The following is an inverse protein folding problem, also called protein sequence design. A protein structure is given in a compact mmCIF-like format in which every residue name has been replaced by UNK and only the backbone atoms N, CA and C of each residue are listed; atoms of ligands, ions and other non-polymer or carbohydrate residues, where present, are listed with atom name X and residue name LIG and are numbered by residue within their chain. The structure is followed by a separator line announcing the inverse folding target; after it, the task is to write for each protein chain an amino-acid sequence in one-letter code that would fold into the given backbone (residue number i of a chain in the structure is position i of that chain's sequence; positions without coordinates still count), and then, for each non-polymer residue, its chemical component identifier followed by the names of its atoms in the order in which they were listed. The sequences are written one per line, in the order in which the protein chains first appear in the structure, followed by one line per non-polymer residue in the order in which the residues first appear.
data_IF_200020480335
#
_entry.id   IF_200020480335
#
_cell.length_a   1.000
_cell.length_b   1.000
_cell.length_c   1.000
_cell.angle_alpha   90.00
_cell.angle_beta   90.00
_cell.angle_gamma   90.00
#
_symmetry.space_group_name_H-M   'P 1'
#
loop_
_entity.id
_entity.type
_entity.pdbx_description
1 polymer ?
2 non-polymer ?
3 non-polymer ?
4 water ?
#
# COMPACT_ATOMS: atom_id res chain seq x y z
N UNK A 26 -0.03 16.89 18.66
CA UNK A 26 -1.00 17.38 17.68
C UNK A 26 -0.44 17.27 16.26
N UNK A 27 -1.19 16.65 15.35
CA UNK A 27 -0.67 16.40 14.00
C UNK A 27 -0.44 17.68 13.21
N UNK A 28 0.55 17.65 12.33
CA UNK A 28 0.80 18.74 11.40
C UNK A 28 1.21 18.18 10.05
N UNK A 29 1.26 19.07 9.07
CA UNK A 29 1.70 18.73 7.72
C UNK A 29 2.31 20.01 7.17
N UNK A 30 3.63 20.11 7.27
CA UNK A 30 4.36 21.25 6.75
C UNK A 30 4.84 21.00 5.35
N UNK A 31 4.69 22.01 4.51
CA UNK A 31 5.04 21.91 3.11
C UNK A 31 5.86 23.13 2.73
N UNK A 32 6.99 22.88 2.09
CA UNK A 32 7.85 23.91 1.54
C UNK A 32 7.91 23.81 0.00
N UNK A 33 7.59 24.88 -0.70
CA UNK A 33 7.68 24.88 -2.15
C UNK A 33 9.12 25.08 -2.60
N UNK A 34 9.56 24.28 -3.56
CA UNK A 34 10.95 24.39 -4.03
C UNK A 34 11.01 25.20 -5.31
N UNK A 35 9.84 25.52 -5.87
CA UNK A 35 9.74 26.38 -7.03
C UNK A 35 8.31 26.89 -7.18
N UNK A 36 8.12 27.80 -8.12
CA UNK A 36 6.84 28.41 -8.39
C UNK A 36 5.86 27.43 -9.05
N UNK A 37 6.40 26.34 -9.57
CA UNK A 37 5.62 25.35 -10.29
C UNK A 37 4.89 24.39 -9.35
N UNK A 38 5.26 24.42 -8.07
CA UNK A 38 4.68 23.53 -7.07
C UNK A 38 3.27 23.98 -6.67
N UNK A 39 2.45 23.01 -6.31
CA UNK A 39 1.08 23.30 -5.84
C UNK A 39 0.90 22.73 -4.44
N UNK A 40 0.43 23.55 -3.49
CA UNK A 40 0.13 23.05 -2.16
C UNK A 40 -0.90 21.92 -2.27
N UNK A 41 -0.57 20.74 -1.70
CA UNK A 41 -1.50 19.61 -1.74
C UNK A 41 -2.82 19.90 -1.01
N UNK A 42 -3.94 19.53 -1.61
CA UNK A 42 -5.25 19.81 -1.02
C UNK A 42 -6.10 18.55 -0.86
N UNK A 43 -6.97 18.56 0.15
CA UNK A 43 -7.93 17.49 0.33
C UNK A 43 -9.26 17.85 -0.33
N UNK A 44 -9.87 16.89 -1.01
CA UNK A 44 -11.09 17.13 -1.75
C UNK A 44 -12.35 17.34 -0.92
N UNK A 45 -12.53 16.50 0.09
CA UNK A 45 -13.71 16.56 0.93
C UNK A 45 -13.28 16.48 2.39
N UNK A 46 -14.18 16.84 3.32
CA UNK A 46 -13.92 16.79 4.77
C UNK A 46 -13.37 15.46 5.28
N UNK A 47 -13.85 14.35 4.75
CA UNK A 47 -13.38 13.05 5.23
C UNK A 47 -12.43 12.34 4.26
N UNK A 48 -11.95 13.03 3.22
CA UNK A 48 -11.03 12.40 2.29
C UNK A 48 -9.72 12.03 3.01
N UNK A 49 -9.13 10.93 2.58
CA UNK A 49 -7.94 10.39 3.21
C UNK A 49 -6.69 11.13 2.75
N UNK A 50 -6.72 11.59 1.51
CA UNK A 50 -5.48 12.03 0.87
C UNK A 50 -5.45 13.46 0.41
N UNK A 51 -4.23 13.98 0.26
CA UNK A 51 -4.02 15.32 -0.28
C UNK A 51 -3.52 15.15 -1.70
N UNK A 52 -4.20 15.79 -2.66
CA UNK A 52 -3.83 15.60 -4.06
C UNK A 52 -2.45 16.19 -4.36
N UNK A 53 -1.66 15.45 -5.14
CA UNK A 53 -0.34 15.89 -5.57
C UNK A 53 -0.37 16.21 -7.04
N UNK A 54 0.20 17.35 -7.41
CA UNK A 54 0.24 17.82 -8.80
C UNK A 54 1.63 17.75 -9.39
N UNK A 55 1.73 17.43 -10.67
CA UNK A 55 3.01 17.42 -11.36
C UNK A 55 3.57 18.84 -11.53
N UNK A 56 4.86 19.00 -11.28
CA UNK A 56 5.52 20.28 -11.52
C UNK A 56 6.07 20.37 -12.94
N UNK A 57 5.85 19.32 -13.74
CA UNK A 57 6.47 19.23 -15.07
C UNK A 57 5.54 18.64 -16.12
N UNK A 58 5.87 18.86 -17.39
CA UNK A 58 5.29 18.08 -18.47
C UNK A 58 6.15 16.84 -18.58
N UNK A 59 5.53 15.66 -18.60
CA UNK A 59 6.30 14.44 -18.71
C UNK A 59 5.49 13.34 -19.37
N UNK A 60 6.11 12.18 -19.52
CA UNK A 60 5.47 11.02 -20.14
C UNK A 60 5.79 9.79 -19.27
N UNK A 61 4.82 8.92 -19.03
CA UNK A 61 5.15 7.60 -18.50
C UNK A 61 5.02 6.63 -19.67
N UNK A 62 6.16 6.14 -20.17
CA UNK A 62 6.15 5.28 -21.36
C UNK A 62 5.35 4.00 -21.12
N UNK A 63 4.68 3.51 -22.16
CA UNK A 63 4.04 2.20 -22.12
C UNK A 63 4.97 1.16 -21.50
N UNK A 64 4.44 0.39 -20.54
CA UNK A 64 5.19 -0.67 -19.86
C UNK A 64 6.42 -0.18 -19.10
N UNK A 65 6.48 1.12 -18.88
CA UNK A 65 7.67 1.73 -18.33
C UNK A 65 7.38 2.48 -17.05
N UNK A 66 8.18 3.51 -16.80
CA UNK A 66 8.15 4.20 -15.51
C UNK A 66 8.59 5.63 -15.69
N UNK A 67 8.31 6.46 -14.69
CA UNK A 67 8.82 7.84 -14.68
C UNK A 67 8.84 8.35 -13.26
N UNK A 68 9.79 9.22 -12.97
CA UNK A 68 9.81 9.92 -11.70
C UNK A 68 9.30 11.33 -11.96
N UNK A 69 8.16 11.67 -11.36
CA UNK A 69 7.54 12.97 -11.59
C UNK A 69 7.74 13.88 -10.38
N UNK A 70 8.50 14.97 -10.57
CA UNK A 70 8.72 15.96 -9.50
C UNK A 70 7.44 16.71 -9.10
N UNK A 71 7.26 16.94 -7.81
CA UNK A 71 6.22 17.83 -7.31
C UNK A 71 6.79 19.22 -6.95
N UNK A 72 8.11 19.32 -6.90
CA UNK A 72 8.83 20.50 -6.38
C UNK A 72 8.36 20.88 -4.98
N UNK A 73 8.02 19.86 -4.19
CA UNK A 73 7.70 20.04 -2.77
C UNK A 73 8.71 19.33 -1.88
N UNK A 74 8.94 19.90 -0.71
CA UNK A 74 9.52 19.18 0.40
C UNK A 74 8.54 19.25 1.56
N UNK A 75 8.48 18.21 2.39
CA UNK A 75 7.46 18.12 3.43
C UNK A 75 7.99 17.64 4.77
N UNK A 76 7.18 17.82 5.80
CA UNK A 76 7.43 17.23 7.11
C UNK A 76 6.13 16.77 7.72
N UNK A 77 6.11 15.55 8.24
CA UNK A 77 4.94 15.06 8.96
C UNK A 77 5.38 14.64 10.36
N UNK A 78 4.44 14.40 11.28
CA UNK A 78 4.86 14.14 12.66
C UNK A 78 5.48 12.76 12.93
N UNK A 79 6.28 12.69 13.99
CA UNK A 79 6.70 11.40 14.52
C UNK A 79 5.47 10.52 14.80
N UNK A 80 5.57 9.23 14.56
CA UNK A 80 4.41 8.36 14.69
C UNK A 80 3.54 8.32 13.44
N UNK A 81 4.00 8.96 12.36
CA UNK A 81 3.37 8.85 11.05
C UNK A 81 4.41 8.72 9.92
N UNK A 82 3.94 8.39 8.72
CA UNK A 82 4.72 8.68 7.51
C UNK A 82 3.76 9.15 6.45
N UNK A 83 4.30 9.73 5.38
CA UNK A 83 3.48 10.17 4.27
C UNK A 83 3.54 9.11 3.17
N UNK A 84 2.39 8.53 2.85
CA UNK A 84 2.36 7.52 1.78
C UNK A 84 1.91 8.16 0.49
N UNK A 85 2.72 8.05 -0.56
CA UNK A 85 2.28 8.45 -1.88
C UNK A 85 1.41 7.34 -2.44
N UNK A 86 0.13 7.64 -2.61
CA UNK A 86 -0.87 6.64 -2.96
C UNK A 86 -1.48 6.95 -4.32
N UNK A 87 -1.98 5.92 -5.02
CA UNK A 87 -2.52 6.12 -6.37
C UNK A 87 -3.91 6.77 -6.37
N UNK A 88 -4.19 7.53 -7.42
CA UNK A 88 -5.55 7.96 -7.72
C UNK A 88 -6.27 6.85 -8.48
N UNK A 89 -7.56 6.67 -8.19
CA UNK A 89 -8.35 5.59 -8.77
C UNK A 89 -8.58 5.81 -10.26
N UNK A 90 -8.85 7.05 -10.65
CA UNK A 90 -9.07 7.39 -12.05
C UNK A 90 -7.90 7.04 -12.95
N UNK A 91 -6.71 7.48 -12.57
CA UNK A 91 -5.52 7.15 -13.35
C UNK A 91 -5.27 5.64 -13.42
N UNK A 92 -5.57 4.93 -12.34
CA UNK A 92 -5.35 3.48 -12.34
C UNK A 92 -6.22 2.81 -13.38
N UNK A 93 -7.51 3.17 -13.40
CA UNK A 93 -8.41 2.50 -14.31
C UNK A 93 -8.33 3.04 -15.75
N UNK A 94 -8.26 4.37 -15.90
CA UNK A 94 -8.19 4.95 -17.23
C UNK A 94 -6.86 4.71 -17.95
N UNK A 95 -5.76 4.64 -17.19
CA UNK A 95 -4.43 4.58 -17.82
C UNK A 95 -3.51 3.45 -17.33
N UNK A 96 -4.04 2.57 -16.49
CA UNK A 96 -3.26 1.47 -15.89
C UNK A 96 -2.05 2.01 -15.13
N UNK A 97 -2.21 3.19 -14.53
CA UNK A 97 -1.09 3.82 -13.83
C UNK A 97 -1.11 3.42 -12.36
N UNK A 98 0.05 3.02 -11.83
CA UNK A 98 0.18 2.73 -10.40
C UNK A 98 1.37 3.51 -9.84
N UNK A 99 1.36 3.74 -8.54
CA UNK A 99 2.44 4.43 -7.86
C UNK A 99 3.43 3.40 -7.28
N UNK A 100 4.70 3.51 -7.65
CA UNK A 100 5.73 2.67 -7.08
C UNK A 100 6.31 3.38 -5.86
N UNK A 101 7.15 2.68 -5.10
CA UNK A 101 7.80 3.28 -3.91
C UNK A 101 6.76 3.95 -2.99
N UNK A 102 6.93 5.24 -2.72
CA UNK A 102 5.88 5.99 -2.04
C UNK A 102 5.96 6.13 -0.52
N UNK A 103 6.98 5.56 0.10
CA UNK A 103 7.16 5.71 1.55
C UNK A 103 8.01 6.95 1.85
N UNK A 104 7.37 8.01 2.33
CA UNK A 104 8.12 9.22 2.67
C UNK A 104 8.26 9.30 4.19
N UNK A 105 9.50 9.16 4.68
CA UNK A 105 9.76 9.22 6.12
C UNK A 105 9.43 10.59 6.69
N UNK A 106 9.02 10.62 7.95
CA UNK A 106 8.61 11.86 8.61
C UNK A 106 9.76 12.85 8.69
N UNK A 107 11.00 12.34 8.62
CA UNK A 107 12.16 13.23 8.70
C UNK A 107 12.90 13.36 7.37
N UNK A 108 12.28 12.91 6.29
CA UNK A 108 12.84 13.12 4.95
C UNK A 108 12.60 14.57 4.48
N UNK A 109 13.67 15.28 4.14
CA UNK A 109 13.54 16.69 3.78
C UNK A 109 13.97 16.97 2.35
N UNK A 110 14.20 15.93 1.57
CA UNK A 110 14.51 16.10 0.16
C UNK A 110 13.27 16.39 -0.68
N UNK A 111 13.47 16.59 -1.99
CA UNK A 111 12.34 16.83 -2.88
C UNK A 111 11.45 15.59 -3.01
N UNK A 112 10.14 15.80 -3.07
CA UNK A 112 9.21 14.69 -3.19
C UNK A 112 8.91 14.43 -4.66
N UNK A 113 9.27 13.24 -5.13
CA UNK A 113 8.98 12.84 -6.48
C UNK A 113 8.01 11.66 -6.47
N UNK A 114 7.19 11.54 -7.51
CA UNK A 114 6.22 10.44 -7.59
C UNK A 114 6.69 9.44 -8.64
N UNK A 115 6.87 8.19 -8.24
CA UNK A 115 7.27 7.16 -9.17
C UNK A 115 6.02 6.48 -9.72
N UNK A 116 5.82 6.60 -11.04
CA UNK A 116 4.65 5.99 -11.70
C UNK A 116 5.10 4.84 -12.56
N UNK A 117 4.40 3.71 -12.45
CA UNK A 117 4.52 2.58 -13.38
C UNK A 117 3.31 2.55 -14.33
N UNK A 118 3.57 2.26 -15.60
CA UNK A 118 2.53 2.19 -16.63
C UNK A 118 2.28 0.72 -17.02
N UNK A 119 1.16 0.16 -16.58
CA UNK A 119 0.91 -1.27 -16.81
C UNK A 119 0.05 -1.47 -18.07
N UNK A 120 0.33 -0.70 -19.11
CA UNK A 120 -0.42 -0.79 -20.35
C UNK A 120 0.53 -0.62 -21.51
N UNK A 121 0.03 -0.81 -22.72
CA UNK A 121 0.86 -0.61 -23.90
C UNK A 121 0.62 0.76 -24.54
N UNK A 122 0.05 1.70 -23.78
CA UNK A 122 -0.13 3.06 -24.28
C UNK A 122 0.62 4.07 -23.41
N UNK A 123 1.36 4.99 -24.04
CA UNK A 123 2.05 6.03 -23.30
C UNK A 123 1.02 6.86 -22.52
N UNK A 124 1.40 7.33 -21.33
CA UNK A 124 0.56 8.21 -20.53
C UNK A 124 1.22 9.57 -20.41
N UNK A 125 0.52 10.61 -20.86
CA UNK A 125 1.08 11.95 -20.86
C UNK A 125 0.72 12.67 -19.57
N UNK A 126 1.72 13.25 -18.93
CA UNK A 126 1.50 14.08 -17.77
C UNK A 126 1.76 15.54 -18.15
N UNK A 127 0.78 16.39 -17.89
CA UNK A 127 0.94 17.83 -18.11
C UNK A 127 1.20 18.54 -16.80
N UNK A 128 1.98 19.60 -16.89
CA UNK A 128 2.18 20.52 -15.78
C UNK A 128 0.85 20.80 -15.05
N UNK A 129 0.83 20.57 -13.74
CA UNK A 129 -0.37 20.83 -12.97
C UNK A 129 -1.36 19.67 -12.84
N UNK A 130 -1.21 18.63 -13.66
CA UNK A 130 -2.05 17.43 -13.55
C UNK A 130 -1.86 16.76 -12.18
N UNK A 131 -2.96 16.29 -11.60
CA UNK A 131 -2.87 15.53 -10.35
C UNK A 131 -2.46 14.10 -10.66
N UNK A 132 -1.44 13.61 -9.97
CA UNK A 132 -0.80 12.33 -10.37
C UNK A 132 -0.78 11.27 -9.27
N UNK A 133 -1.10 11.68 -8.04
CA UNK A 133 -1.12 10.82 -6.87
C UNK A 133 -1.85 11.53 -5.75
N UNK A 134 -1.95 10.89 -4.59
CA UNK A 134 -2.47 11.55 -3.41
C UNK A 134 -1.64 11.11 -2.23
N UNK A 135 -1.37 12.04 -1.32
CA UNK A 135 -0.54 11.78 -0.16
C UNK A 135 -1.42 11.46 1.04
N UNK A 136 -1.11 10.37 1.74
CA UNK A 136 -1.87 9.99 2.92
C UNK A 136 -0.94 9.91 4.13
N UNK A 137 -1.32 10.60 5.20
CA UNK A 137 -0.48 10.62 6.39
C UNK A 137 -0.97 9.51 7.29
N UNK A 138 -0.28 8.38 7.22
CA UNK A 138 -0.70 7.16 7.91
C UNK A 138 -0.06 7.05 9.29
N UNK A 139 -0.83 6.61 10.28
CA UNK A 139 -0.34 6.41 11.64
C UNK A 139 0.40 5.07 11.77
N UNK A 140 1.53 5.09 12.46
CA UNK A 140 2.37 3.91 12.62
C UNK A 140 2.89 3.81 14.04
N UNK A 141 3.46 2.66 14.39
CA UNK A 141 4.29 2.60 15.59
C UNK A 141 5.72 2.26 15.18
N UNK A 142 6.69 2.71 15.96
CA UNK A 142 8.07 2.35 15.64
C UNK A 142 8.79 1.85 16.89
N UNK A 143 8.34 0.69 17.42
CA UNK A 143 8.97 0.14 18.60
C UNK A 143 10.40 -0.33 18.33
N UNK A 144 11.21 -0.38 19.37
CA UNK A 144 12.55 -0.93 19.25
C UNK A 144 12.45 -2.42 18.93
N UNK A 145 13.12 -2.87 17.87
CA UNK A 145 13.02 -4.26 17.46
C UNK A 145 13.90 -5.12 18.36
N UNK A 146 13.41 -6.29 18.74
CA UNK A 146 14.21 -7.22 19.54
C UNK A 146 14.17 -8.63 18.96
N UNK A 147 15.33 -9.28 18.91
CA UNK A 147 15.40 -10.66 18.48
C UNK A 147 15.02 -11.54 19.67
N UNK A 148 14.22 -12.58 19.43
CA UNK A 148 13.85 -13.48 20.50
C UNK A 148 14.17 -14.93 20.10
N UNK A 149 14.26 -15.81 21.08
CA UNK A 149 14.51 -17.24 20.83
C UNK A 149 13.28 -17.96 20.32
N UNK A 150 12.11 -17.58 20.85
CA UNK A 150 10.88 -18.13 20.34
C UNK A 150 9.74 -17.12 20.43
N UNK A 151 8.78 -17.25 19.53
CA UNK A 151 7.57 -16.44 19.52
C UNK A 151 6.37 -17.27 19.97
N UNK A 152 5.37 -16.61 20.53
CA UNK A 152 4.11 -17.28 20.86
C UNK A 152 3.49 -17.86 19.60
N UNK A 153 2.87 -19.03 19.72
CA UNK A 153 2.10 -19.59 18.62
C UNK A 153 0.66 -19.13 18.74
N UNK A 154 0.04 -18.84 17.61
CA UNK A 154 -1.25 -18.18 17.62
C UNK A 154 -2.35 -19.10 17.13
N UNK A 155 -3.52 -18.96 17.76
CA UNK A 155 -4.73 -19.61 17.27
C UNK A 155 -5.12 -18.91 15.99
N UNK A 156 -4.90 -19.56 14.85
CA UNK A 156 -5.09 -18.89 13.57
C UNK A 156 -5.65 -19.83 12.51
N UNK B 25 -1.18 -1.46 26.41
CA UNK B 25 0.21 -1.94 26.42
C UNK B 25 1.08 -1.23 25.40
N UNK B 26 2.38 -1.19 25.64
CA UNK B 26 3.31 -0.55 24.73
C UNK B 26 3.47 -1.37 23.45
N UNK B 27 3.72 -0.70 22.32
CA UNK B 27 3.96 -1.45 21.07
C UNK B 27 5.26 -2.25 21.16
N UNK B 28 5.38 -3.28 20.32
CA UNK B 28 6.58 -4.13 20.29
C UNK B 28 6.82 -4.65 18.89
N UNK B 29 8.05 -5.05 18.61
CA UNK B 29 8.39 -5.72 17.36
C UNK B 29 9.41 -6.81 17.68
N UNK B 30 8.94 -8.06 17.71
CA UNK B 30 9.78 -9.21 18.03
C UNK B 30 10.06 -9.99 16.76
N UNK B 31 11.31 -10.41 16.61
CA UNK B 31 11.68 -11.20 15.44
C UNK B 31 12.45 -12.44 15.87
N UNK B 32 12.18 -13.53 15.18
CA UNK B 32 12.84 -14.80 15.45
C UNK B 32 13.58 -15.26 14.20
N UNK B 33 14.88 -15.49 14.32
CA UNK B 33 15.65 -15.96 13.18
C UNK B 33 15.42 -17.45 12.94
N UNK B 34 15.02 -17.79 11.73
CA UNK B 34 14.79 -19.17 11.33
C UNK B 34 16.07 -19.80 10.78
N UNK B 35 17.04 -18.98 10.40
CA UNK B 35 18.36 -19.48 10.06
C UNK B 35 19.39 -18.44 10.42
N UNK B 36 20.66 -18.84 10.31
CA UNK B 36 21.78 -17.93 10.53
C UNK B 36 21.83 -16.83 9.47
N UNK B 37 21.23 -17.08 8.30
CA UNK B 37 21.25 -16.09 7.23
C UNK B 37 20.32 -14.89 7.48
N UNK B 38 19.38 -15.03 8.41
CA UNK B 38 18.44 -13.92 8.69
C UNK B 38 19.17 -12.72 9.27
N UNK B 39 18.67 -11.53 8.97
CA UNK B 39 19.20 -10.29 9.51
C UNK B 39 18.11 -9.59 10.32
N UNK B 40 18.45 -9.15 11.52
CA UNK B 40 17.54 -8.32 12.31
C UNK B 40 17.15 -7.08 11.50
N UNK B 41 15.83 -6.87 11.29
CA UNK B 41 15.39 -5.68 10.55
C UNK B 41 15.73 -4.40 11.31
N UNK B 42 16.27 -3.40 10.64
CA UNK B 42 16.58 -2.16 11.37
C UNK B 42 16.02 -0.95 10.66
N UNK B 43 15.60 0.05 11.43
CA UNK B 43 15.09 1.29 10.83
C UNK B 43 16.23 2.13 10.29
N UNK B 44 15.91 3.15 9.49
CA UNK B 44 16.93 3.86 8.74
C UNK B 44 17.21 5.29 9.17
N UNK B 45 16.38 5.83 10.04
CA UNK B 45 16.53 7.18 10.60
C UNK B 45 15.63 7.20 11.82
N UNK B 46 15.86 8.12 12.77
CA UNK B 46 15.10 8.04 14.03
C UNK B 46 13.58 8.22 13.88
N UNK B 47 13.15 8.89 12.81
CA UNK B 47 11.72 9.06 12.54
C UNK B 47 11.27 8.25 11.33
N UNK B 48 12.14 7.36 10.84
CA UNK B 48 11.82 6.60 9.63
C UNK B 48 10.62 5.67 9.86
N UNK B 49 9.86 5.43 8.80
CA UNK B 49 8.63 4.63 8.92
C UNK B 49 8.90 3.16 9.15
N UNK B 50 9.97 2.64 8.58
CA UNK B 50 10.07 1.21 8.44
C UNK B 50 11.39 0.57 8.77
N UNK B 51 11.36 -0.76 8.88
CA UNK B 51 12.51 -1.56 9.23
C UNK B 51 13.01 -2.26 7.98
N UNK B 52 14.28 -2.07 7.64
CA UNK B 52 14.84 -2.67 6.42
C UNK B 52 14.83 -4.20 6.48
N UNK B 53 14.34 -4.83 5.41
CA UNK B 53 14.33 -6.29 5.30
C UNK B 53 15.43 -6.75 4.34
N UNK B 54 16.24 -7.70 4.78
CA UNK B 54 17.35 -8.22 3.96
C UNK B 54 17.05 -9.61 3.43
N UNK B 55 17.53 -9.92 2.23
CA UNK B 55 17.35 -11.26 1.68
C UNK B 55 18.19 -12.29 2.42
N UNK B 56 17.60 -13.45 2.67
CA UNK B 56 18.32 -14.57 3.25
C UNK B 56 18.93 -15.47 2.19
N UNK B 57 18.74 -15.13 0.92
CA UNK B 57 19.19 -15.97 -0.19
C UNK B 57 19.81 -15.19 -1.35
N UNK B 58 20.57 -15.89 -2.20
CA UNK B 58 20.86 -15.39 -3.54
C UNK B 58 19.70 -15.80 -4.43
N UNK B 59 19.15 -14.85 -5.16
CA UNK B 59 18.07 -15.18 -6.06
C UNK B 59 17.99 -14.10 -7.14
N UNK B 60 16.87 -14.08 -7.86
CA UNK B 60 16.64 -13.04 -8.85
C UNK B 60 15.14 -12.84 -9.01
N UNK B 61 14.74 -11.65 -9.41
CA UNK B 61 13.36 -11.40 -9.81
C UNK B 61 13.38 -11.27 -11.33
N UNK B 62 12.82 -12.25 -12.05
CA UNK B 62 12.93 -12.25 -13.51
C UNK B 62 12.22 -11.05 -14.15
N UNK B 63 12.71 -10.62 -15.31
CA UNK B 63 12.07 -9.57 -16.10
C UNK B 63 10.59 -9.84 -16.28
N UNK B 64 9.75 -8.82 -16.03
CA UNK B 64 8.30 -8.90 -16.22
C UNK B 64 7.68 -10.03 -15.37
N UNK B 65 8.41 -10.47 -14.36
CA UNK B 65 7.97 -11.57 -13.54
C UNK B 65 7.97 -11.26 -12.05
N UNK B 66 8.20 -12.30 -11.24
CA UNK B 66 8.01 -12.20 -9.80
C UNK B 66 8.90 -13.17 -9.05
N UNK B 67 9.06 -12.93 -7.76
CA UNK B 67 9.83 -13.83 -6.91
C UNK B 67 9.35 -13.72 -5.47
N UNK B 68 9.53 -14.81 -4.72
CA UNK B 68 9.27 -14.83 -3.30
C UNK B 68 10.62 -14.94 -2.61
N UNK B 69 11.05 -13.85 -1.97
CA UNK B 69 12.38 -13.82 -1.37
C UNK B 69 12.26 -14.02 0.14
N UNK B 70 12.78 -15.15 0.65
CA UNK B 70 12.79 -15.43 2.09
C UNK B 70 13.63 -14.43 2.88
N UNK B 71 13.14 -14.01 4.05
CA UNK B 71 13.95 -13.27 5.01
C UNK B 71 14.47 -14.23 6.09
N UNK B 72 13.92 -15.43 6.13
CA UNK B 72 14.20 -16.39 7.21
C UNK B 72 13.90 -15.79 8.60
N UNK B 73 12.85 -14.97 8.66
CA UNK B 73 12.33 -14.41 9.91
C UNK B 73 10.89 -14.83 10.13
N UNK B 74 10.54 -15.06 11.38
CA UNK B 74 9.16 -15.00 11.83
C UNK B 74 9.06 -13.81 12.75
N UNK B 75 7.89 -13.17 12.79
CA UNK B 75 7.74 -11.92 13.54
C UNK B 75 6.46 -11.86 14.34
N UNK B 76 6.38 -10.89 15.24
CA UNK B 76 5.16 -10.60 15.98
C UNK B 76 5.05 -9.09 16.17
N UNK B 77 3.89 -8.53 15.83
CA UNK B 77 3.61 -7.12 16.02
C UNK B 77 2.28 -7.05 16.79
N UNK B 78 1.96 -5.89 17.40
CA UNK B 78 0.82 -5.84 18.32
C UNK B 78 -0.56 -5.92 17.69
N UNK B 79 -1.53 -6.39 18.46
CA UNK B 79 -2.94 -6.26 18.10
C UNK B 79 -3.23 -4.79 17.83
N UNK B 80 -4.04 -4.50 16.82
CA UNK B 80 -4.31 -3.12 16.46
C UNK B 80 -3.32 -2.54 15.45
N UNK B 81 -2.40 -3.39 14.99
CA UNK B 81 -1.49 -3.05 13.91
C UNK B 81 -1.46 -4.19 12.90
N UNK B 82 -0.83 -3.97 11.75
CA UNK B 82 -0.31 -5.07 10.96
C UNK B 82 1.07 -4.68 10.44
N UNK B 83 1.85 -5.66 9.99
CA UNK B 83 3.13 -5.35 9.37
C UNK B 83 2.96 -5.28 7.86
N UNK B 84 3.26 -4.12 7.27
CA UNK B 84 3.19 -3.98 5.81
C UNK B 84 4.59 -4.07 5.22
N UNK B 85 4.78 -5.05 4.33
CA UNK B 85 6.01 -5.13 3.55
C UNK B 85 5.88 -4.14 2.41
N UNK B 86 6.72 -3.11 2.45
CA UNK B 86 6.58 -1.95 1.57
C UNK B 86 7.83 -1.81 0.71
N UNK B 87 7.69 -1.19 -0.48
CA UNK B 87 8.83 -1.12 -1.39
C UNK B 87 9.85 -0.07 -0.96
N UNK B 88 11.12 -0.34 -1.26
CA UNK B 88 12.16 0.68 -1.15
C UNK B 88 12.11 1.58 -2.39
N UNK B 89 12.38 2.87 -2.20
CA UNK B 89 12.27 3.82 -3.30
C UNK B 89 13.37 3.61 -4.36
N UNK B 90 14.60 3.35 -3.91
CA UNK B 90 15.72 3.17 -4.81
C UNK B 90 15.49 2.02 -5.78
N UNK B 91 15.09 0.87 -5.24
CA UNK B 91 14.82 -0.29 -6.09
C UNK B 91 13.68 -0.03 -7.05
N UNK B 92 12.66 0.73 -6.63
CA UNK B 92 11.54 1.01 -7.52
C UNK B 92 11.99 1.81 -8.73
N UNK B 93 12.81 2.84 -8.56
CA UNK B 93 13.21 3.57 -9.76
C UNK B 93 14.32 2.86 -10.54
N UNK B 94 15.27 2.27 -9.83
CA UNK B 94 16.44 1.70 -10.49
C UNK B 94 16.16 0.37 -11.20
N UNK B 95 15.23 -0.41 -10.65
CA UNK B 95 14.97 -1.76 -11.15
C UNK B 95 13.51 -2.01 -11.49
N UNK B 96 12.66 -1.00 -11.28
CA UNK B 96 11.22 -1.11 -11.52
C UNK B 96 10.60 -2.19 -10.64
N UNK B 97 11.14 -2.32 -9.43
CA UNK B 97 10.71 -3.34 -8.47
C UNK B 97 9.60 -2.80 -7.57
N UNK B 98 8.56 -3.60 -7.38
CA UNK B 98 7.49 -3.26 -6.46
C UNK B 98 7.21 -4.46 -5.58
N UNK B 99 6.58 -4.23 -4.44
CA UNK B 99 6.10 -5.33 -3.61
C UNK B 99 4.70 -5.69 -4.09
N UNK B 100 4.52 -6.92 -4.56
CA UNK B 100 3.26 -7.35 -5.14
C UNK B 100 2.12 -7.40 -4.14
N UNK B 101 2.45 -7.84 -2.92
CA UNK B 101 1.49 -7.88 -1.83
C UNK B 101 2.30 -8.00 -0.56
N UNK B 102 1.87 -7.33 0.50
CA UNK B 102 2.71 -7.28 1.70
C UNK B 102 1.99 -7.14 3.02
N UNK B 103 0.76 -7.64 3.10
CA UNK B 103 0.00 -7.58 4.35
C UNK B 103 0.39 -8.75 5.26
N UNK B 104 1.05 -8.44 6.38
CA UNK B 104 1.33 -9.50 7.35
C UNK B 104 0.50 -9.26 8.61
N UNK B 105 -0.40 -10.19 8.91
CA UNK B 105 -1.27 -10.09 10.08
C UNK B 105 -0.48 -10.13 11.37
N UNK B 106 -0.99 -9.44 12.39
CA UNK B 106 -0.33 -9.43 13.69
C UNK B 106 -0.24 -10.82 14.31
N UNK B 107 -1.08 -11.76 13.88
CA UNK B 107 -0.99 -13.10 14.47
C UNK B 107 -0.30 -14.09 13.53
N UNK B 108 0.28 -13.61 12.44
CA UNK B 108 0.96 -14.50 11.52
C UNK B 108 2.34 -14.88 12.06
N UNK B 109 2.57 -16.17 12.29
CA UNK B 109 3.83 -16.61 12.86
C UNK B 109 4.67 -17.47 11.90
N UNK B 110 4.22 -17.61 10.66
CA UNK B 110 5.01 -18.32 9.68
C UNK B 110 6.23 -17.54 9.21
N UNK B 111 7.03 -18.13 8.31
CA UNK B 111 8.20 -17.44 7.76
C UNK B 111 7.77 -16.23 6.92
N UNK B 112 8.54 -15.15 6.99
CA UNK B 112 8.18 -13.95 6.24
C UNK B 112 8.96 -13.92 4.92
N UNK B 113 8.22 -13.97 3.81
CA UNK B 113 8.84 -13.87 2.51
C UNK B 113 8.37 -12.59 1.83
N UNK B 114 9.21 -12.05 0.95
CA UNK B 114 8.87 -10.82 0.26
C UNK B 114 8.52 -11.12 -1.19
N UNK B 115 7.30 -10.77 -1.56
CA UNK B 115 6.84 -10.97 -2.92
C UNK B 115 7.20 -9.76 -3.77
N UNK B 116 8.15 -9.94 -4.67
CA UNK B 116 8.55 -8.84 -5.55
C UNK B 116 8.06 -9.07 -6.96
N UNK B 117 7.51 -7.99 -7.55
CA UNK B 117 7.13 -7.91 -8.95
C UNK B 117 8.18 -7.04 -9.65
N UNK B 118 8.62 -7.50 -10.83
CA UNK B 118 9.58 -6.78 -11.66
C UNK B 118 8.88 -6.17 -12.87
N UNK B 119 8.71 -4.85 -12.88
CA UNK B 119 8.00 -4.19 -13.96
C UNK B 119 8.95 -3.63 -15.04
N UNK B 120 10.03 -4.37 -15.30
CA UNK B 120 11.01 -3.99 -16.31
C UNK B 120 11.35 -5.20 -17.16
N UNK B 121 12.10 -4.98 -18.25
CA UNK B 121 12.55 -6.06 -19.13
C UNK B 121 13.95 -6.56 -18.81
N UNK B 122 14.42 -6.35 -17.59
CA UNK B 122 15.70 -6.92 -17.16
C UNK B 122 15.58 -7.57 -15.78
N UNK B 123 16.25 -8.72 -15.59
CA UNK B 123 16.23 -9.40 -14.30
C UNK B 123 16.81 -8.51 -13.22
N UNK B 124 16.30 -8.66 -12.00
CA UNK B 124 16.87 -7.98 -10.84
C UNK B 124 17.56 -9.01 -9.95
N UNK B 125 18.87 -8.88 -9.81
CA UNK B 125 19.67 -9.83 -9.04
C UNK B 125 19.57 -9.57 -7.55
N UNK B 126 19.39 -10.63 -6.78
CA UNK B 126 19.33 -10.54 -5.31
C UNK B 126 20.45 -11.35 -4.68
N UNK B 127 21.28 -10.71 -3.86
CA UNK B 127 22.34 -11.42 -3.13
C UNK B 127 21.98 -11.46 -1.66
N UNK B 128 22.42 -12.48 -0.93
CA UNK B 128 21.96 -12.55 0.45
C UNK B 128 22.54 -11.37 1.22
N UNK B 129 21.71 -10.84 2.12
CA UNK B 129 22.04 -9.63 2.82
C UNK B 129 21.51 -8.36 2.17
N UNK B 130 21.18 -8.40 0.87
CA UNK B 130 20.67 -7.20 0.17
C UNK B 130 19.36 -6.74 0.77
N UNK B 131 19.20 -5.44 0.98
CA UNK B 131 17.89 -4.94 1.41
C UNK B 131 16.93 -5.00 0.23
N UNK B 132 15.77 -5.63 0.44
CA UNK B 132 14.82 -5.87 -0.65
C UNK B 132 13.45 -5.24 -0.42
N UNK B 133 13.22 -4.77 0.79
CA UNK B 133 11.94 -4.13 1.15
C UNK B 133 12.08 -3.42 2.50
N UNK B 134 11.02 -2.77 2.95
CA UNK B 134 10.97 -2.28 4.32
C UNK B 134 9.64 -2.67 4.94
N UNK B 135 9.66 -2.90 6.24
CA UNK B 135 8.47 -3.31 6.98
C UNK B 135 7.93 -2.13 7.76
N UNK B 136 6.64 -1.86 7.65
CA UNK B 136 6.05 -0.73 8.35
C UNK B 136 4.93 -1.25 9.21
N UNK B 137 4.95 -0.88 10.50
CA UNK B 137 3.94 -1.36 11.41
C UNK B 137 2.83 -0.32 11.47
N UNK B 138 1.78 -0.56 10.68
CA UNK B 138 0.72 0.40 10.49
C UNK B 138 -0.39 0.25 11.51
N UNK B 139 -0.88 1.36 12.03
CA UNK B 139 -2.02 1.33 12.96
C UNK B 139 -3.32 1.17 12.22
N UNK B 140 -4.19 0.30 12.75
CA UNK B 140 -5.49 0.02 12.16
C UNK B 140 -6.57 -0.07 13.23
N UNK B 141 -7.83 -0.13 12.78
CA UNK B 141 -8.92 -0.55 13.67
C UNK B 141 -9.55 -1.80 13.09
N UNK B 142 -10.09 -2.65 13.95
CA UNK B 142 -10.74 -3.86 13.48
C UNK B 142 -12.11 -4.07 14.14
N UNK B 143 -13.06 -3.15 13.90
CA UNK B 143 -14.38 -3.30 14.50
C UNK B 143 -15.16 -4.46 13.89
N UNK B 144 -16.26 -4.82 14.55
CA UNK B 144 -17.16 -5.84 14.00
C UNK B 144 -17.82 -5.31 12.75
N UNK B 145 -18.02 -6.18 11.78
CA UNK B 145 -18.73 -5.84 10.57
C UNK B 145 -20.20 -5.81 10.88
N UNK B 146 -20.89 -4.76 10.45
CA UNK B 146 -22.32 -4.69 10.68
C UNK B 146 -23.05 -4.37 9.38
N UNK B 147 -23.80 -5.34 8.87
CA UNK B 147 -24.64 -5.09 7.72
C UNK B 147 -25.72 -4.07 8.08
N UNK B 148 -25.94 -3.08 7.23
CA UNK B 148 -27.01 -2.09 7.45
C UNK B 148 -27.89 -1.89 6.22
N UNK B 149 -29.07 -1.30 6.42
CA UNK B 149 -29.98 -1.01 5.31
C UNK B 149 -29.60 0.25 4.57
N UNK B 150 -29.15 1.25 5.31
CA UNK B 150 -28.85 2.54 4.72
C UNK B 150 -27.56 3.13 5.29
N UNK B 151 -26.82 3.85 4.44
CA UNK B 151 -25.66 4.63 4.87
C UNK B 151 -26.00 6.12 4.83
N UNK B 152 -25.32 6.92 5.65
CA UNK B 152 -25.56 8.37 5.66
C UNK B 152 -25.09 9.01 4.35
N UNK B 153 -25.66 10.17 4.04
CA UNK B 153 -25.29 10.93 2.86
C UNK B 153 -24.21 11.95 3.20
N UNK B 154 -23.31 12.22 2.26
CA UNK B 154 -22.21 13.15 2.50
C UNK B 154 -22.07 14.17 1.37
N UNK C 26 -15.90 5.80 18.54
CA UNK C 26 -15.77 4.35 18.56
C UNK C 26 -15.75 3.78 17.14
N UNK C 27 -14.77 2.90 16.84
CA UNK C 27 -14.63 2.37 15.48
C UNK C 27 -15.85 1.59 15.02
N UNK C 28 -16.17 1.70 13.74
CA UNK C 28 -17.26 0.94 13.16
C UNK C 28 -16.90 0.56 11.74
N UNK C 29 -17.52 -0.49 11.23
CA UNK C 29 -17.39 -0.82 9.83
C UNK C 29 -18.79 -1.23 9.36
N UNK C 30 -19.49 -0.29 8.72
CA UNK C 30 -20.85 -0.50 8.21
C UNK C 30 -20.82 -0.85 6.75
N UNK C 31 -21.58 -1.87 6.40
CA UNK C 31 -21.63 -2.41 5.05
C UNK C 31 -23.08 -2.53 4.57
N UNK C 32 -23.33 -2.06 3.36
CA UNK C 32 -24.64 -2.22 2.73
C UNK C 32 -24.54 -3.09 1.50
N UNK C 33 -25.34 -4.14 1.45
CA UNK C 33 -25.43 -4.98 0.27
C UNK C 33 -26.19 -4.24 -0.82
N UNK C 34 -25.63 -4.22 -2.02
CA UNK C 34 -26.25 -3.56 -3.15
C UNK C 34 -26.97 -4.57 -4.04
N UNK C 35 -26.75 -5.85 -3.79
CA UNK C 35 -27.44 -6.90 -4.50
C UNK C 35 -27.43 -8.12 -3.62
N UNK C 36 -28.14 -9.16 -4.05
CA UNK C 36 -28.22 -10.40 -3.29
C UNK C 36 -26.93 -11.20 -3.45
N UNK C 37 -26.16 -10.88 -4.49
CA UNK C 37 -24.93 -11.61 -4.79
C UNK C 37 -23.79 -11.25 -3.84
N UNK C 38 -23.92 -10.13 -3.14
CA UNK C 38 -22.85 -9.65 -2.27
C UNK C 38 -22.59 -10.60 -1.10
N UNK C 39 -21.35 -10.61 -0.65
CA UNK C 39 -20.91 -11.39 0.49
C UNK C 39 -20.41 -10.39 1.55
N UNK C 40 -20.97 -10.46 2.75
CA UNK C 40 -20.51 -9.62 3.86
C UNK C 40 -19.07 -9.98 4.19
N UNK C 41 -18.17 -8.98 4.23
CA UNK C 41 -16.75 -9.21 4.52
C UNK C 41 -16.50 -9.80 5.91
N UNK C 42 -15.52 -10.67 6.00
CA UNK C 42 -15.14 -11.27 7.27
C UNK C 42 -13.64 -11.24 7.39
N UNK C 43 -13.14 -11.16 8.61
CA UNK C 43 -11.71 -11.34 8.85
C UNK C 43 -11.33 -12.82 8.83
N UNK C 44 -10.11 -13.11 8.37
CA UNK C 44 -9.66 -14.48 8.17
C UNK C 44 -9.08 -15.15 9.41
N UNK C 45 -8.51 -14.34 10.29
CA UNK C 45 -7.94 -14.84 11.53
C UNK C 45 -8.30 -13.86 12.65
N UNK C 46 -8.16 -14.28 13.91
CA UNK C 46 -8.56 -13.38 15.01
C UNK C 46 -7.87 -12.01 15.02
N UNK C 47 -6.57 -11.93 14.76
CA UNK C 47 -5.88 -10.63 14.76
C UNK C 47 -5.64 -10.09 13.36
N UNK C 48 -6.33 -10.66 12.37
CA UNK C 48 -6.11 -10.31 10.98
C UNK C 48 -6.31 -8.82 10.75
N UNK C 49 -5.52 -8.27 9.84
CA UNK C 49 -5.59 -6.85 9.52
C UNK C 49 -6.87 -6.52 8.77
N UNK C 50 -7.30 -7.43 7.90
CA UNK C 50 -8.27 -7.05 6.89
C UNK C 50 -9.52 -7.88 6.79
N UNK C 51 -10.51 -7.33 6.09
CA UNK C 51 -11.76 -8.03 5.87
C UNK C 51 -11.77 -8.52 4.43
N UNK C 52 -11.96 -9.83 4.23
CA UNK C 52 -11.90 -10.40 2.88
C UNK C 52 -13.04 -9.89 1.99
N UNK C 53 -12.71 -9.53 0.75
CA UNK C 53 -13.72 -9.04 -0.18
C UNK C 53 -13.92 -10.06 -1.29
N UNK C 54 -15.18 -10.34 -1.63
CA UNK C 54 -15.50 -11.38 -2.62
C UNK C 54 -16.07 -10.79 -3.88
N UNK C 55 -15.76 -11.40 -5.02
CA UNK C 55 -16.26 -10.92 -6.30
C UNK C 55 -17.75 -11.17 -6.42
N UNK C 56 -18.48 -10.18 -6.93
CA UNK C 56 -19.90 -10.35 -7.19
C UNK C 56 -20.13 -10.76 -8.64
N UNK C 57 -19.03 -10.99 -9.35
CA UNK C 57 -19.11 -11.36 -10.76
C UNK C 57 -18.09 -12.40 -11.15
N UNK C 58 -18.31 -12.92 -12.34
CA UNK C 58 -17.33 -13.71 -13.03
C UNK C 58 -16.65 -12.77 -14.03
N UNK C 59 -15.33 -12.68 -13.99
CA UNK C 59 -14.64 -11.74 -14.87
C UNK C 59 -13.23 -12.17 -15.29
N UNK C 60 -12.95 -12.02 -16.57
CA UNK C 60 -11.60 -12.25 -17.09
C UNK C 60 -10.66 -11.13 -16.66
N UNK C 61 -9.44 -11.49 -16.25
CA UNK C 61 -8.38 -10.49 -16.10
C UNK C 61 -7.31 -10.81 -17.12
N UNK C 62 -7.33 -10.11 -18.26
CA UNK C 62 -6.45 -10.44 -19.37
C UNK C 62 -4.98 -10.32 -19.00
N UNK C 63 -4.16 -11.15 -19.62
CA UNK C 63 -2.71 -11.08 -19.49
C UNK C 63 -2.20 -9.65 -19.70
N UNK C 64 -1.39 -9.19 -18.76
CA UNK C 64 -0.77 -7.86 -18.83
C UNK C 64 -1.81 -6.76 -18.91
N UNK C 65 -3.00 -7.05 -18.38
CA UNK C 65 -4.12 -6.15 -18.46
C UNK C 65 -4.73 -5.95 -17.10
N UNK C 66 -6.03 -5.67 -17.08
CA UNK C 66 -6.69 -5.23 -15.86
C UNK C 66 -8.16 -5.57 -15.88
N UNK C 67 -8.79 -5.55 -14.70
CA UNK C 67 -10.23 -5.74 -14.61
C UNK C 67 -10.76 -4.96 -13.43
N UNK C 68 -12.01 -4.51 -13.51
CA UNK C 68 -12.64 -3.85 -12.38
C UNK C 68 -13.71 -4.77 -11.84
N UNK C 69 -13.51 -5.26 -10.63
CA UNK C 69 -14.39 -6.29 -10.07
C UNK C 69 -15.31 -5.71 -9.00
N UNK C 70 -16.62 -5.71 -9.27
CA UNK C 70 -17.60 -5.23 -8.29
C UNK C 70 -17.71 -6.16 -7.10
N UNK C 71 -17.93 -5.60 -5.90
CA UNK C 71 -18.23 -6.39 -4.72
C UNK C 71 -19.72 -6.33 -4.40
N UNK C 72 -20.41 -5.43 -5.08
CA UNK C 72 -21.80 -5.09 -4.80
C UNK C 72 -21.98 -4.71 -3.32
N UNK C 73 -21.00 -3.98 -2.79
CA UNK C 73 -21.08 -3.42 -1.46
C UNK C 73 -20.85 -1.92 -1.49
N UNK C 74 -21.56 -1.20 -0.62
CA UNK C 74 -21.17 0.14 -0.23
C UNK C 74 -20.79 0.11 1.24
N UNK C 75 -19.90 1.00 1.66
CA UNK C 75 -19.39 0.98 3.03
C UNK C 75 -19.29 2.35 3.67
N UNK C 76 -19.16 2.35 5.00
CA UNK C 76 -18.79 3.54 5.74
C UNK C 76 -17.78 3.16 6.82
N UNK C 77 -16.72 3.94 6.93
CA UNK C 77 -15.72 3.74 7.98
C UNK C 77 -15.54 5.08 8.70
N UNK C 78 -14.90 5.07 9.88
CA UNK C 78 -14.90 6.29 10.69
C UNK C 78 -13.97 7.39 10.21
N UNK C 79 -14.33 8.63 10.53
CA UNK C 79 -13.41 9.76 10.39
C UNK C 79 -12.11 9.44 11.12
N UNK C 80 -10.99 9.84 10.55
CA UNK C 80 -9.69 9.51 11.13
C UNK C 80 -9.16 8.18 10.61
N UNK C 81 -9.87 7.59 9.65
CA UNK C 81 -9.43 6.36 8.98
C UNK C 81 -9.74 6.43 7.49
N UNK C 82 -9.23 5.46 6.73
CA UNK C 82 -9.78 5.18 5.42
C UNK C 82 -9.76 3.68 5.20
N UNK C 83 -10.50 3.23 4.20
CA UNK C 83 -10.51 1.82 3.85
C UNK C 83 -9.55 1.62 2.69
N UNK C 84 -8.50 0.83 2.94
CA UNK C 84 -7.57 0.50 1.87
C UNK C 84 -7.93 -0.85 1.29
N UNK C 85 -8.20 -0.88 -0.01
CA UNK C 85 -8.35 -2.17 -0.70
C UNK C 85 -6.98 -2.77 -0.91
N UNK C 86 -6.63 -3.80 -0.14
CA UNK C 86 -5.27 -4.33 -0.14
C UNK C 86 -5.22 -5.69 -0.84
N UNK C 87 -4.05 -6.02 -1.44
CA UNK C 87 -3.90 -7.30 -2.13
C UNK C 87 -3.85 -8.49 -1.19
N UNK C 88 -4.44 -9.60 -1.63
CA UNK C 88 -4.24 -10.90 -1.01
C UNK C 88 -2.93 -11.52 -1.52
N UNK C 89 -2.17 -12.14 -0.62
CA UNK C 89 -0.86 -12.65 -0.97
C UNK C 89 -0.94 -13.84 -1.93
N UNK C 90 -1.97 -14.66 -1.75
CA UNK C 90 -2.18 -15.81 -2.61
C UNK C 90 -2.39 -15.43 -4.07
N UNK C 91 -3.28 -14.46 -4.30
CA UNK C 91 -3.53 -13.97 -5.66
C UNK C 91 -2.27 -13.42 -6.30
N UNK C 92 -1.47 -12.75 -5.48
CA UNK C 92 -0.27 -12.10 -5.98
C UNK C 92 0.78 -13.13 -6.34
N UNK C 93 1.10 -13.99 -5.38
CA UNK C 93 2.14 -14.98 -5.57
C UNK C 93 1.74 -16.06 -6.57
N UNK C 94 0.53 -16.60 -6.44
CA UNK C 94 0.10 -17.69 -7.31
C UNK C 94 -0.22 -17.25 -8.72
N UNK C 95 -0.82 -16.07 -8.86
CA UNK C 95 -1.32 -15.65 -10.17
C UNK C 95 -0.81 -14.32 -10.70
N UNK C 96 0.17 -13.72 -10.02
CA UNK C 96 0.73 -12.40 -10.41
C UNK C 96 -0.32 -11.30 -10.47
N UNK C 97 -1.39 -11.45 -9.70
CA UNK C 97 -2.47 -10.46 -9.65
C UNK C 97 -2.23 -9.49 -8.50
N UNK C 98 -2.28 -8.19 -8.73
CA UNK C 98 -2.29 -7.33 -7.57
C UNK C 98 -3.32 -6.20 -7.71
N UNK C 99 -3.35 -5.31 -6.74
CA UNK C 99 -4.46 -4.38 -6.63
C UNK C 99 -4.00 -2.96 -6.96
N UNK C 100 -4.70 -2.31 -7.89
CA UNK C 100 -4.40 -0.92 -8.17
C UNK C 100 -5.33 -0.02 -7.35
N UNK C 101 -5.08 1.28 -7.37
CA UNK C 101 -5.94 2.23 -6.68
C UNK C 101 -6.09 1.81 -5.22
N UNK C 102 -7.33 1.68 -4.76
CA UNK C 102 -7.57 1.09 -3.45
C UNK C 102 -7.82 2.04 -2.29
N UNK C 103 -7.70 3.35 -2.53
CA UNK C 103 -8.00 4.31 -1.48
C UNK C 103 -9.50 4.66 -1.45
N UNK C 104 -10.21 4.14 -0.47
CA UNK C 104 -11.62 4.44 -0.29
C UNK C 104 -11.80 5.41 0.88
N UNK C 105 -12.18 6.66 0.57
CA UNK C 105 -12.37 7.68 1.60
C UNK C 105 -13.48 7.30 2.55
N UNK C 106 -13.40 7.77 3.79
CA UNK C 106 -14.39 7.49 4.81
C UNK C 106 -15.78 8.05 4.46
N UNK C 107 -15.83 9.04 3.58
CA UNK C 107 -17.13 9.58 3.15
C UNK C 107 -17.57 9.07 1.77
N UNK C 108 -16.85 8.09 1.21
CA UNK C 108 -17.26 7.53 -0.08
C UNK C 108 -18.41 6.55 0.11
N UNK C 109 -19.53 6.81 -0.57
CA UNK C 109 -20.72 6.01 -0.37
C UNK C 109 -21.15 5.28 -1.64
N UNK C 110 -20.33 5.36 -2.69
CA UNK C 110 -20.61 4.62 -3.91
C UNK C 110 -20.29 3.15 -3.78
N UNK C 111 -20.52 2.38 -4.86
CA UNK C 111 -20.20 0.94 -4.85
C UNK C 111 -18.70 0.71 -4.76
N UNK C 112 -18.28 -0.32 -4.02
CA UNK C 112 -16.85 -0.62 -3.92
C UNK C 112 -16.43 -1.62 -4.99
N UNK C 113 -15.53 -1.19 -5.86
CA UNK C 113 -14.97 -2.05 -6.89
C UNK C 113 -13.49 -2.26 -6.66
N UNK C 114 -12.97 -3.39 -7.12
CA UNK C 114 -11.56 -3.71 -6.95
C UNK C 114 -10.89 -3.71 -8.31
N UNK C 115 -9.83 -2.93 -8.45
CA UNK C 115 -9.04 -2.93 -9.68
C UNK C 115 -7.91 -3.95 -9.58
N UNK C 116 -7.94 -4.94 -10.46
CA UNK C 116 -6.88 -5.95 -10.50
C UNK C 116 -6.01 -5.73 -11.71
N UNK C 117 -4.70 -5.81 -11.49
CA UNK C 117 -3.70 -5.79 -12.54
C UNK C 117 -3.12 -7.20 -12.68
N UNK C 118 -3.02 -7.69 -13.91
CA UNK C 118 -2.44 -9.01 -14.17
C UNK C 118 -0.99 -8.87 -14.66
N UNK C 119 -0.02 -9.13 -13.79
CA UNK C 119 1.41 -8.96 -14.12
C UNK C 119 2.02 -10.25 -14.69
N UNK C 120 1.32 -10.86 -15.63
CA UNK C 120 1.79 -12.10 -16.22
C UNK C 120 1.30 -12.20 -17.66
N UNK C 121 1.85 -13.15 -18.41
CA UNK C 121 1.38 -13.38 -19.76
C UNK C 121 0.30 -14.46 -19.82
N UNK C 122 -0.23 -14.84 -18.66
CA UNK C 122 -1.35 -15.78 -18.61
C UNK C 122 -2.67 -15.05 -18.36
N UNK C 123 -3.67 -15.35 -19.18
CA UNK C 123 -5.02 -14.88 -18.91
C UNK C 123 -5.47 -15.49 -17.60
N UNK C 124 -6.25 -14.73 -16.83
CA UNK C 124 -6.77 -15.19 -15.55
C UNK C 124 -8.27 -14.97 -15.52
N UNK C 125 -8.99 -15.77 -14.73
CA UNK C 125 -10.41 -15.54 -14.60
C UNK C 125 -10.83 -15.57 -13.14
N UNK C 126 -11.47 -14.49 -12.73
CA UNK C 126 -12.08 -14.41 -11.39
C UNK C 126 -13.46 -15.04 -11.45
N UNK C 127 -13.76 -15.94 -10.52
CA UNK C 127 -15.07 -16.57 -10.45
C UNK C 127 -15.96 -15.90 -9.42
N UNK C 128 -17.26 -15.95 -9.64
CA UNK C 128 -18.22 -15.42 -8.69
C UNK C 128 -17.93 -15.98 -7.28
N UNK C 129 -17.89 -15.09 -6.29
CA UNK C 129 -17.58 -15.50 -4.93
C UNK C 129 -16.11 -15.64 -4.58
N UNK C 130 -15.20 -15.55 -5.55
CA UNK C 130 -13.77 -15.58 -5.23
C UNK C 130 -13.38 -14.39 -4.35
N UNK C 131 -12.51 -14.62 -3.38
CA UNK C 131 -11.96 -13.52 -2.60
C UNK C 131 -10.85 -12.86 -3.43
N UNK C 132 -11.02 -11.58 -3.73
CA UNK C 132 -10.11 -10.89 -4.64
C UNK C 132 -9.28 -9.78 -4.00
N UNK C 133 -9.54 -9.50 -2.73
CA UNK C 133 -8.82 -8.47 -1.99
C UNK C 133 -9.16 -8.54 -0.50
N UNK C 134 -8.51 -7.70 0.28
CA UNK C 134 -8.86 -7.55 1.69
C UNK C 134 -8.88 -6.06 2.03
N UNK C 135 -9.93 -5.67 2.74
CA UNK C 135 -10.11 -4.28 3.14
C UNK C 135 -9.47 -4.05 4.49
N UNK C 136 -8.60 -3.05 4.58
CA UNK C 136 -7.96 -2.72 5.85
C UNK C 136 -8.32 -1.30 6.24
N UNK C 137 -8.80 -1.12 7.47
CA UNK C 137 -9.20 0.19 7.95
C UNK C 137 -8.01 0.82 8.65
N UNK C 138 -7.33 1.71 7.93
CA UNK C 138 -6.06 2.27 8.35
C UNK C 138 -6.24 3.61 9.03
N UNK C 139 -5.59 3.79 10.18
CA UNK C 139 -5.68 5.06 10.89
C UNK C 139 -4.79 6.11 10.25
N UNK C 140 -5.30 7.34 10.16
CA UNK C 140 -4.58 8.43 9.51
C UNK C 140 -4.76 9.72 10.30
N UNK C 141 -3.99 10.75 9.95
CA UNK C 141 -4.31 12.09 10.41
C UNK C 141 -4.56 12.98 9.19
N UNK C 142 -5.37 14.02 9.36
CA UNK C 142 -5.65 14.93 8.26
C UNK C 142 -5.59 16.40 8.69
N UNK C 143 -4.41 16.88 9.12
CA UNK C 143 -4.27 18.28 9.52
C UNK C 143 -4.30 19.23 8.34
N UNK C 144 -4.72 20.47 8.57
CA UNK C 144 -4.61 21.51 7.56
C UNK C 144 -3.14 21.79 7.31
N UNK C 145 -2.76 21.92 6.04
CA UNK C 145 -1.39 22.18 5.64
C UNK C 145 -0.86 23.54 6.11
N UNK C 146 0.33 23.56 6.70
CA UNK C 146 1.03 24.82 6.95
C UNK C 146 2.17 24.96 5.95
N UNK C 147 2.11 25.99 5.10
CA UNK C 147 3.24 26.24 4.19
C UNK C 147 4.35 26.98 4.95
N UNK C 148 5.60 26.57 4.74
CA UNK C 148 6.72 27.14 5.49
C UNK C 148 7.89 27.42 4.57
N UNK C 149 8.81 28.28 5.03
CA UNK C 149 10.06 28.48 4.30
C UNK C 149 11.13 27.53 4.82
N UNK C 150 10.95 27.08 6.05
CA UNK C 150 11.88 26.14 6.66
C UNK C 150 11.14 25.02 7.38
N UNK C 151 11.39 23.79 6.97
CA UNK C 151 10.61 22.65 7.46
C UNK C 151 10.93 22.27 8.91
N UNK C 152 12.08 22.71 9.42
CA UNK C 152 12.50 22.33 10.78
C UNK C 152 12.56 23.52 11.73
X LIG D 1 -4.19 6.34 18.19
X LIG D 1 -3.45 7.36 17.44
X LIG D 1 -4.28 6.74 19.60
X LIG D 1 -5.52 6.20 17.62
X LIG D 1 -3.48 5.07 18.10
X LIG E 1 -1.04 1.84 4.75
X LIG F 1 3.85 -5.32 -16.64
X LIG F 1 5.13 -5.21 -15.96
X LIG F 1 3.20 -4.01 -16.77
X LIG F 1 4.06 -5.84 -17.98
X LIG F 1 2.99 -6.23 -15.89
#
# INVERSE_FOLDING_TARGET
MACVNEPSPKLQKLDRNGIHGDSSPSPFFKVKKLSEKAVIPTRGSPLSAGYDLSSAVDSKVPARGKALIPTDLSIAVPEGTYARIAPRSGLAWKHSIDVGAGVIDADYRGPVGVILFNHSDADFEVKFGDRIAQLIIEKIVTPDVVEVDDLDETVRGDGGFGSTGV
MACVNEPSPKLQKLDRNGIHGDSSPSPFFKVKKLSEKAVIPTRGSPLSAGYDLSSAVDSKVPARGKALIPTDLSIAVPEGTYARIAPRSGLAWKHSIDVGAGVIDADYRGPVGVILFNHSDADFEVKFGDRIAQLIIEKIVTPDVVEVDDLDETVRGDGGFGSTGV
MACVNEPSPKLQKLDRNGIHGDSSPSPFFKVKKLSEKAVIPTRGSPLSAGYDLSSAVDSKVPARGKALIPTDLSIAVPEGTYARIAPRSGLAWKHSIDVGAGVIDADYRGPVGVILFNHSDADFEVKFGDRIAQLIIEKIVTPDVVEVDDLDETVRGDGGFGSTGV
SO4 S O1 O2 O3 O4
MG MG
SO4 S O1 O2 O3 O4
#
